data_IF_059569430552
#
_entry.id   IF_059569430552
#
_cell.length_a   1.000
_cell.length_b   1.000
_cell.length_c   1.000
_cell.angle_alpha   90.00
_cell.angle_beta   90.00
_cell.angle_gamma   90.00
#
_symmetry.space_group_name_H-M   'P 1'
#
loop_
_entity.id
_entity.type
_entity.pdbx_description
1 polymer ?
#
# COMPACT_ATOMS: atom_id res chain seq x y z
N UNK A 1 19.52 -30.20 6.70
CA UNK A 1 17.88 -29.62 7.16
C UNK A 1 16.90 -30.23 5.99
N UNK A 2 16.42 -30.78 6.56
CA UNK A 2 14.65 -30.51 5.46
C UNK A 2 13.95 -29.37 5.62
N UNK A 3 13.63 -28.56 3.96
CA UNK A 3 12.31 -27.67 4.14
C UNK A 3 11.66 -28.03 4.19
N UNK A 4 10.82 -27.74 5.03
CA UNK A 4 9.28 -27.75 5.54
C UNK A 4 8.63 -26.81 4.56
N UNK A 5 8.30 -27.13 3.08
CA UNK A 5 7.35 -26.04 2.55
C UNK A 5 6.59 -27.40 1.54
N UNK A 6 5.29 -26.83 0.98
CA UNK A 6 4.29 -27.21 0.68
C UNK A 6 4.46 -28.27 -0.51
N UNK A 7 5.69 -27.89 -1.56
CA UNK A 7 5.86 -28.79 -2.25
C UNK A 7 7.09 -29.93 -2.16
N UNK A 8 7.87 -30.10 -0.63
CA UNK A 8 8.44 -30.80 -0.42
C UNK A 8 7.17 -32.20 -0.01
N UNK A 9 8.02 -33.45 -0.57
CA UNK A 9 7.23 -34.76 -0.31
C UNK A 9 8.05 -35.56 0.55
N UNK A 10 7.41 -36.08 1.13
CA UNK A 10 8.13 -37.39 2.21
C UNK A 10 8.07 -38.82 1.84
N UNK A 11 8.59 -39.66 1.11
CA UNK A 11 8.38 -40.97 0.63
C UNK A 11 6.84 -40.52 0.01
N UNK A 12 6.75 -39.78 -1.08
CA UNK A 12 5.62 -39.92 -2.26
C UNK A 12 5.00 -39.15 -1.16
N UNK A 13 4.51 -38.77 0.24
CA UNK A 13 3.85 -38.07 0.84
C UNK A 13 4.04 -36.50 1.23
N UNK A 14 3.24 -35.78 0.90
CA UNK A 14 3.54 -33.96 1.26
C UNK A 14 3.66 -34.25 2.85
N UNK A 15 5.23 -33.62 3.12
CA UNK A 15 5.27 -33.35 4.64
C UNK A 15 4.42 -32.62 5.50
N UNK A 16 3.78 -31.93 4.49
CA UNK A 16 2.55 -30.70 5.27
C UNK A 16 1.65 -31.07 4.69
N UNK A 17 0.76 -31.40 5.52
CA UNK A 17 -1.03 -31.60 5.12
C UNK A 17 -1.61 -30.04 5.34
N UNK A 18 -1.48 -29.15 3.99
CA UNK A 18 -2.52 -27.69 4.40
C UNK A 18 -4.13 -28.15 4.24
N UNK A 19 -4.43 -27.31 4.65
CA UNK A 19 -6.05 -27.12 4.34
C UNK A 19 -6.02 -26.63 2.85
N UNK A 20 -7.25 -27.29 2.51
CA UNK A 20 -7.33 -26.20 1.16
C UNK A 20 -7.86 -25.00 1.02
N UNK A 21 -7.50 -24.21 0.01
CA UNK A 21 -6.80 -22.72 -0.11
C UNK A 21 -7.46 -22.09 -1.42
N UNK A 22 -8.06 -21.47 -1.64
CA UNK A 22 -8.39 -20.51 -2.83
C UNK A 22 -7.32 -19.52 -2.71
N UNK A 23 -6.45 -19.19 -3.83
CA UNK A 23 -5.90 -17.87 -4.57
C UNK A 23 -6.99 -17.61 -5.70
N UNK A 24 -7.27 -16.13 -5.04
CA UNK A 24 -7.70 -15.41 -6.78
C UNK A 24 -7.18 -14.10 -6.54
N UNK A 25 -6.62 -13.87 -7.39
CA UNK A 25 -6.75 -12.35 -7.49
C UNK A 25 -7.68 -11.95 -8.29
N UNK A 26 -7.96 -10.37 -8.02
CA UNK A 26 -9.07 -9.54 -8.19
C UNK A 26 -8.37 -8.40 -9.81
N UNK A 27 -8.98 -8.30 -10.19
CA UNK A 27 -8.36 -7.61 -11.20
C UNK A 27 -10.00 -6.55 -10.88
N UNK A 28 -9.30 -4.98 -10.73
CA UNK A 28 -10.31 -4.11 -10.83
C UNK A 28 -10.12 -2.76 -11.86
N UNK A 29 -11.45 -2.34 -12.26
CA UNK A 29 -10.83 -1.30 -13.39
C UNK A 29 -10.32 0.34 -12.21
N UNK A 30 -9.57 0.74 -12.46
CA UNK A 30 -9.40 2.27 -11.92
C UNK A 30 -10.65 2.97 -12.35
N UNK A 31 -10.57 4.05 -11.19
CA UNK A 31 -11.48 5.33 -11.63
C UNK A 31 -10.73 6.40 -12.22
N UNK A 32 -11.01 6.59 -13.61
CA UNK A 32 -10.61 7.52 -14.57
C UNK A 32 -10.31 8.77 -14.02
N UNK A 33 -11.76 9.28 -13.48
CA UNK A 33 -12.38 10.86 -12.98
C UNK A 33 -10.96 11.71 -11.97
N UNK A 34 -9.74 11.13 -11.33
CA UNK A 34 -8.82 11.27 -11.27
C UNK A 34 -8.05 11.35 -11.52
N UNK A 35 -7.59 11.08 -12.64
CA UNK A 35 -6.08 10.36 -13.38
C UNK A 35 -5.52 11.99 -13.71
N UNK A 36 -6.18 13.00 -14.55
CA UNK A 36 -5.04 14.35 -15.06
C UNK A 36 -4.72 14.61 -13.48
N UNK A 37 -5.45 14.80 -12.41
CA UNK A 37 -5.13 15.48 -11.33
C UNK A 37 -3.76 14.53 -10.10
N UNK A 38 -3.87 13.06 -10.60
CA UNK A 38 -2.84 11.71 -10.15
C UNK A 38 -2.03 12.15 -11.09
N UNK A 39 -1.64 12.30 -12.67
CA UNK A 39 -0.73 12.82 -13.17
C UNK A 39 0.15 14.31 -12.83
N UNK A 40 -0.78 15.16 -12.53
CA UNK A 40 0.08 16.22 -11.98
C UNK A 40 0.46 16.24 -10.85
N UNK A 41 0.17 15.28 -10.10
CA UNK A 41 1.26 15.07 -8.47
C UNK A 41 2.65 13.82 -9.02
N UNK A 42 2.80 13.43 -10.39
CA UNK A 42 3.75 12.43 -10.90
C UNK A 42 5.14 13.40 -10.41
N UNK A 43 4.96 14.59 -11.11
CA UNK A 43 6.72 14.84 -11.05
C UNK A 43 6.87 15.64 -9.55
N UNK A 44 5.81 15.94 -8.70
CA UNK A 44 6.36 16.37 -7.50
C UNK A 44 6.58 15.27 -6.87
N UNK A 45 6.43 14.04 -7.06
CA UNK A 45 6.64 12.59 -6.57
C UNK A 45 8.16 12.16 -6.86
N UNK A 46 8.20 12.27 -8.41
CA UNK A 46 9.56 12.41 -8.90
C UNK A 46 10.87 13.14 -8.46
N UNK A 47 10.17 14.47 -8.21
CA UNK A 47 11.51 15.27 -7.07
C UNK A 47 11.74 15.01 -5.72
N UNK A 48 10.51 14.72 -5.25
CA UNK A 48 11.02 13.95 -3.97
C UNK A 48 11.99 12.33 -4.13
N UNK A 49 11.72 12.11 -5.05
CA UNK A 49 12.71 10.43 -5.37
C UNK A 49 13.72 11.21 -5.96
N UNK A 50 13.82 12.13 -6.51
CA UNK A 50 15.48 12.58 -6.95
C UNK A 50 16.08 13.42 -5.62
N UNK A 51 15.26 13.67 -4.72
CA UNK A 51 16.10 14.69 -3.33
C UNK A 51 16.75 13.67 -2.72
N UNK A 52 15.76 12.65 -2.77
CA UNK A 52 16.42 11.44 -1.77
C UNK A 52 17.85 10.62 -2.52
N UNK A 53 17.48 10.43 -3.70
CA UNK A 53 18.65 9.73 -4.19
C UNK A 53 20.06 10.89 -4.49
N UNK A 54 20.17 12.47 -4.37
CA UNK A 54 20.96 13.34 -4.24
C UNK A 54 21.29 13.17 -3.24
N UNK A 55 20.59 12.75 -1.69
CA UNK A 55 21.11 12.51 -0.40
C UNK A 55 21.66 11.20 -0.07
N UNK A 56 21.79 10.28 -0.82
CA UNK A 56 22.69 9.28 -1.00
C UNK A 56 23.82 9.27 -1.15
N UNK A 57 23.88 10.39 -2.52
CA UNK A 57 25.11 10.83 -3.12
C UNK A 57 25.60 11.79 -2.62
N UNK A 58 25.26 12.38 -1.67
CA UNK A 58 26.05 13.40 -0.85
C UNK A 58 26.52 12.32 0.53
N UNK A 59 26.12 11.68 1.07
CA UNK A 59 26.59 10.69 1.81
C UNK A 59 27.27 9.57 1.39
N UNK A 60 27.43 9.09 0.09
CA UNK A 60 28.64 8.44 -0.51
C UNK A 60 29.81 9.56 -0.89
N UNK A 61 29.60 10.66 -1.67
CA UNK A 61 30.50 11.16 -1.60
C UNK A 61 31.24 11.96 -0.52
N UNK A 62 30.83 11.71 0.78
CA UNK A 62 31.46 11.94 1.67
C UNK A 62 32.22 11.22 2.69
N UNK A 63 31.91 9.44 2.52
CA UNK A 63 32.56 8.43 2.59
C UNK A 63 34.05 8.35 2.56
N UNK A 64 35.11 8.02 3.18
CA UNK A 64 36.59 7.99 2.87
C UNK A 64 36.44 6.74 1.82
N UNK A 65 37.82 7.38 1.09
CA UNK A 65 37.62 6.30 -0.17
C UNK A 65 38.15 5.17 0.86
N UNK A 66 38.47 4.52 1.42
CA UNK A 66 38.64 3.54 1.62
C UNK A 66 37.74 2.49 2.17
N UNK A 67 36.40 3.16 2.42
CA UNK A 67 35.10 2.43 2.76
C UNK A 67 34.38 2.94 1.85
N UNK A 68 34.46 3.69 0.76
CA UNK A 68 33.62 3.71 -0.03
C UNK A 68 33.05 2.50 -1.37
N UNK A 69 32.04 2.25 -2.24
CA UNK A 69 31.71 1.58 -2.78
C UNK A 69 32.38 1.90 -3.74
N UNK A 70 33.19 0.78 -5.03
CA UNK A 70 33.42 1.65 -5.98
C UNK A 70 32.11 2.12 -6.77
N UNK A 71 31.39 2.00 -6.90
CA UNK A 71 29.58 2.97 -7.78
C UNK A 71 29.14 3.58 -7.27
N UNK A 72 29.22 4.85 -7.92
CA UNK A 72 28.35 6.32 -7.03
C UNK A 72 26.78 5.57 -7.71
N UNK A 73 26.22 5.70 -6.19
CA UNK A 73 24.62 5.27 -6.81
C UNK A 73 24.16 6.14 -7.85
N UNK A 74 23.34 5.45 -8.58
CA UNK A 74 22.62 6.46 -9.69
C UNK A 74 21.25 5.96 -9.78
N UNK A 75 20.55 5.85 -9.09
CA UNK A 75 19.15 5.34 -9.11
C UNK A 75 18.76 4.85 -7.41
N UNK A 76 17.61 4.83 -7.07
CA UNK A 76 17.17 4.45 -5.66
C UNK A 76 17.06 2.89 -5.76
N UNK A 77 17.44 2.12 -4.64
CA UNK A 77 17.09 0.97 -4.64
C UNK A 77 15.52 0.53 -4.60
N UNK A 78 15.44 -0.12 -4.55
CA UNK A 78 13.88 -0.78 -4.42
C UNK A 78 12.54 -0.79 -3.28
N UNK A 79 13.27 -0.40 -2.44
CA UNK A 79 12.64 -0.18 -1.36
C UNK A 79 12.67 1.25 -1.28
N UNK A 80 13.26 1.90 -1.72
CA UNK A 80 13.39 3.76 -1.59
C UNK A 80 12.53 4.02 -2.66
N UNK A 81 12.68 3.74 -3.71
CA UNK A 81 11.77 3.73 -4.37
C UNK A 81 10.67 3.55 -4.70
N UNK A 82 10.09 2.38 -3.56
CA UNK A 82 8.73 1.99 -2.92
C UNK A 82 7.93 3.09 -1.90
N UNK A 83 9.18 3.67 -1.07
CA UNK A 83 8.65 4.31 -0.57
C UNK A 83 8.61 6.20 -0.89
N UNK A 84 9.26 6.45 -1.53
CA UNK A 84 9.08 7.62 -2.54
C UNK A 84 8.06 7.34 -3.37
N UNK A 85 7.56 6.36 -3.67
CA UNK A 85 6.34 7.13 -4.74
C UNK A 85 5.03 5.93 -3.84
N UNK A 86 5.24 6.09 -1.94
CA UNK A 86 3.83 5.48 -1.19
C UNK A 86 2.77 6.18 -1.60
N UNK A 87 2.89 7.57 -2.25
CA UNK A 87 1.16 8.60 -2.44
C UNK A 87 0.70 7.78 -3.39
N UNK A 88 1.45 7.56 -5.06
CA UNK A 88 0.92 6.94 -5.79
C UNK A 88 -0.24 5.27 -5.60
N UNK A 89 0.56 4.76 -4.40
CA UNK A 89 0.26 3.34 -3.83
C UNK A 89 -1.51 3.91 -3.14
N UNK A 90 -1.33 4.95 -2.21
CA UNK A 90 -2.30 5.35 -1.97
C UNK A 90 -3.57 6.00 -2.55
N UNK A 91 -3.01 6.43 -3.88
CA UNK A 91 -4.17 7.23 -4.59
C UNK A 91 -4.79 6.11 -5.48
N UNK A 92 -3.75 5.12 -5.65
CA UNK A 92 -4.56 3.96 -7.05
C UNK A 92 -5.01 2.81 -5.63
N UNK A 93 -5.36 2.74 -4.31
CA UNK A 93 -6.64 2.50 -3.88
C UNK A 93 -7.44 3.53 -3.66
N UNK A 94 -7.62 4.31 -3.28
CA UNK A 94 -8.28 5.28 -2.70
C UNK A 94 -8.14 6.74 -3.96
N UNK A 95 -8.60 7.00 -4.94
CA UNK A 95 -8.21 8.27 -6.02
C UNK A 95 -8.96 9.54 -5.58
N UNK A 96 -10.08 9.36 -4.65
CA UNK A 96 -10.44 11.13 -3.88
C UNK A 96 -9.49 11.53 -3.41
N UNK A 97 -8.64 11.11 -2.60
CA UNK A 97 -7.47 11.56 -2.10
C UNK A 97 -6.46 12.78 -2.31
N UNK A 98 -6.74 12.47 -3.74
CA UNK A 98 -5.96 13.77 -4.71
C UNK A 98 -6.31 15.03 -4.43
N UNK A 99 -7.46 14.98 -4.14
CA UNK A 99 -8.45 16.29 -3.91
C UNK A 99 -7.53 16.81 -2.62
N UNK A 100 -7.47 16.07 -1.47
CA UNK A 100 -6.52 16.78 -0.39
C UNK A 100 -4.91 16.50 -0.35
N UNK A 101 -4.26 16.08 -0.96
CA UNK A 101 -2.82 16.69 -1.52
C UNK A 101 -2.19 17.24 -2.31
N UNK A 102 -3.19 18.39 -2.78
CA UNK A 102 -3.21 19.81 -3.56
C UNK A 102 -3.66 20.62 -2.90
N UNK A 103 -2.58 21.78 -2.66
CA UNK A 103 -3.13 23.08 -2.44
C UNK A 103 -2.10 23.53 -1.22
N UNK A 104 -2.14 24.35 -0.55
CA UNK A 104 -1.76 25.40 0.50
C UNK A 104 -2.13 24.29 2.00
N UNK A 105 -3.19 23.83 1.74
CA UNK A 105 -3.42 22.90 2.95
C UNK A 105 -3.23 21.35 3.00
N UNK A 106 -2.63 21.06 1.79
CA UNK A 106 -2.10 19.58 1.35
C UNK A 106 -1.92 18.83 2.49
N UNK A 107 -2.81 17.38 2.51
CA UNK A 107 -2.22 16.18 3.31
C UNK A 107 -0.86 15.83 2.81
N UNK A 108 -0.15 15.21 3.93
CA UNK A 108 1.00 14.64 3.33
C UNK A 108 0.84 12.75 3.40
N UNK A 109 -0.58 12.70 3.94
CA UNK A 109 -0.38 10.83 3.74
C UNK A 109 0.24 10.35 4.30
N UNK A 110 0.93 11.04 5.41
CA UNK A 110 1.91 10.50 6.73
C UNK A 110 1.74 9.46 7.72
N UNK A 111 1.93 8.71 8.19
CA UNK A 111 1.00 8.37 9.51
C UNK A 111 1.55 9.40 10.55
N UNK A 112 2.65 10.50 10.76
CA UNK A 112 2.94 11.45 11.84
C UNK A 112 1.56 12.39 11.37
N UNK A 113 1.13 12.62 10.37
CA UNK A 113 0.14 13.44 10.11
C UNK A 113 -1.12 12.86 10.87
N UNK A 114 -1.41 11.20 10.64
CA UNK A 114 -2.69 10.63 11.73
C UNK A 114 -2.58 10.71 13.09
N UNK A 115 -1.37 11.01 13.91
CA UNK A 115 -1.31 11.50 15.37
C UNK A 115 -2.05 12.44 15.42
N UNK A 116 -2.31 13.43 14.63
CA UNK A 116 -3.07 14.65 14.85
C UNK A 116 -4.69 14.58 15.11
N UNK A 117 -5.27 13.50 14.83
CA UNK A 117 -6.67 13.46 14.47
C UNK A 117 -6.85 11.91 15.32
N UNK A 118 -5.91 11.17 16.14
CA UNK A 118 -6.30 10.41 16.50
C UNK A 118 -6.99 10.78 18.20
N UNK A 119 -8.34 9.47 18.77
CA UNK A 119 -9.18 10.11 19.75
C UNK A 119 -10.06 10.31 19.79
N UNK A 120 -10.46 11.86 20.19
CA UNK A 120 -11.80 12.41 20.13
C UNK A 120 -11.78 13.10 18.80
N UNK A 121 -10.57 13.35 18.22
CA UNK A 121 -10.24 14.58 16.75
C UNK A 121 -10.99 13.89 16.26
N UNK A 122 -11.13 12.15 15.83
CA UNK A 122 -11.03 11.52 14.73
C UNK A 122 -12.14 12.16 13.17
N UNK A 123 -13.32 12.25 14.02
CA UNK A 123 -14.46 13.01 13.75
C UNK A 123 -13.96 14.39 12.72
N UNK A 124 -13.30 14.98 13.11
CA UNK A 124 -12.83 16.54 12.81
C UNK A 124 -11.89 16.44 11.56
N UNK A 125 -11.22 14.74 11.32
CA UNK A 125 -10.16 14.75 10.21
C UNK A 125 -10.41 14.79 8.70
N UNK A 126 -9.64 15.46 7.85
CA UNK A 126 -10.47 15.57 6.40
C UNK A 126 -10.92 14.17 5.76
N UNK A 127 -10.11 12.74 6.21
CA UNK A 127 -10.86 11.97 6.04
C UNK A 127 -11.94 11.31 6.31
N UNK A 128 -12.20 11.52 7.73
CA UNK A 128 -13.62 11.19 8.62
C UNK A 128 -14.76 12.43 7.58
N UNK A 129 -14.40 13.49 7.25
CA UNK A 129 -15.25 14.70 6.24
C UNK A 129 -15.49 13.60 5.15
N UNK A 130 -14.70 13.21 4.35
CA UNK A 130 -14.36 12.90 3.18
C UNK A 130 -15.03 11.58 2.96
N UNK A 131 -15.41 10.45 3.68
CA UNK A 131 -15.34 9.09 3.70
C UNK A 131 -16.48 8.56 2.76
N UNK A 132 -17.08 8.99 3.05
CA UNK A 132 -18.40 8.43 1.48
C UNK A 132 -17.76 8.97 0.59
N UNK A 133 -17.23 10.18 0.16
CA UNK A 133 -16.70 9.95 -1.29
C UNK A 133 -15.44 9.37 -1.54
N UNK A 134 -14.72 9.14 -0.23
CA UNK A 134 -12.97 8.07 -0.88
C UNK A 134 -13.86 6.41 -0.94
N UNK A 135 -15.18 6.44 -0.34
CA UNK A 135 -15.43 4.91 -0.40
C UNK A 135 -16.06 5.04 -1.75
N UNK A 136 -16.77 5.39 -2.40
CA UNK A 136 -17.61 5.30 -3.48
C UNK A 136 -16.88 5.34 -4.78
N UNK A 137 -15.67 6.45 -4.68
CA UNK A 137 -15.10 6.75 -5.62
C UNK A 137 -13.37 5.48 -5.53
N UNK A 138 -13.35 4.43 -4.62
CA UNK A 138 -12.89 3.22 -4.77
C UNK A 138 -13.60 2.18 -5.22
N UNK A 139 -12.80 1.77 -6.27
CA UNK A 139 -13.30 0.44 -6.81
C UNK A 139 -12.90 -0.82 -6.49
N UNK A 140 -11.87 -0.72 -5.13
CA UNK A 140 -11.13 -1.76 -4.23
C UNK A 140 -12.16 -1.71 -3.13
N UNK A 141 -12.43 -0.60 -2.64
CA UNK A 141 -13.23 -0.36 -1.25
C UNK A 141 -14.92 -0.90 -1.15
N UNK A 142 -15.16 -0.05 -2.84
CA UNK A 142 -16.49 -1.09 -3.36
C UNK A 142 -16.75 -2.48 -3.63
N UNK A 143 -15.86 -3.52 -3.76
CA UNK A 143 -15.56 -4.60 -4.40
C UNK A 143 -15.61 -5.67 -2.67
N UNK A 144 -14.45 -4.80 -2.07
CA UNK A 144 -14.43 -5.22 -0.55
C UNK A 144 -15.56 -4.97 0.08
N UNK A 145 -16.33 -4.38 0.17
CA UNK A 145 -17.90 -3.98 0.37
C UNK A 145 -18.96 -5.47 0.24
N UNK A 146 -19.01 -5.55 -1.29
CA UNK A 146 -19.54 -6.88 -1.64
C UNK A 146 -18.71 -8.07 -1.30
N UNK A 147 -17.74 -7.84 -1.22
CA UNK A 147 -17.05 -9.30 -0.66
C UNK A 147 -17.63 -9.79 0.85
N UNK A 148 -17.36 -8.55 1.28
CA UNK A 148 -17.52 -9.10 2.89
C UNK A 148 -19.17 -9.08 3.04
N UNK A 149 -20.33 -8.57 2.39
CA UNK A 149 -21.50 -8.62 2.05
C UNK A 149 -21.83 -10.01 1.89
N UNK A 150 -21.36 -10.52 0.95
CA UNK A 150 -21.21 -12.08 0.22
C UNK A 150 -20.82 -13.46 1.65
N UNK A 151 -19.67 -12.72 1.61
CA UNK A 151 -19.47 -13.99 3.12
C UNK A 151 -20.41 -13.57 4.25
N UNK A 152 -20.84 -12.87 4.84
CA UNK A 152 -21.73 -12.53 5.86
C UNK A 152 -23.41 -13.58 5.80
N UNK A 153 -23.37 -14.22 4.36
CA UNK A 153 -24.30 -14.66 4.02
C UNK A 153 -23.89 -16.15 3.94
N UNK A 154 -22.54 -16.67 3.82
CA UNK A 154 -22.14 -17.92 4.03
C UNK A 154 -21.66 -18.47 5.13
N UNK A 155 -21.33 -19.68 5.73
CA UNK A 155 -20.61 -20.48 6.85
C UNK A 155 -19.65 -20.99 5.80
N UNK A 156 -19.17 -21.89 7.29
CA UNK A 156 -17.61 -22.55 6.68
C UNK A 156 -18.18 -23.63 6.56
N UNK A 157 -17.82 -24.60 6.06
CA UNK A 157 -17.47 -26.02 6.01
C UNK A 157 -18.32 -26.60 7.42
N UNK A 158 -18.03 -26.55 8.08
CA UNK A 158 -18.14 -26.60 9.56
C UNK A 158 -19.21 -26.02 10.39
N UNK A 159 -19.89 -25.47 9.61
CA UNK A 159 -20.98 -24.26 9.86
C UNK A 159 -20.98 -23.24 10.52
N UNK A 160 -19.40 -23.09 10.81
CA UNK A 160 -19.07 -21.88 12.19
C UNK A 160 -18.95 -20.62 10.78
N UNK A 161 -19.57 -19.24 12.05
CA UNK A 161 -19.42 -18.05 10.62
C UNK A 161 -17.67 -17.88 10.69
N UNK A 162 -17.58 -17.36 9.42
CA UNK A 162 -16.75 -16.59 8.67
C UNK A 162 -15.95 -15.95 9.13
N UNK A 163 -14.47 -16.20 9.38
CA UNK A 163 -13.75 -14.64 9.93
C UNK A 163 -12.81 -14.37 8.59
N UNK A 164 -12.91 -13.08 8.63
CA UNK A 164 -12.13 -12.07 7.51
C UNK A 164 -10.57 -11.62 7.97
N UNK A 165 -10.03 -11.94 7.56
CA UNK A 165 -8.67 -11.23 7.83
C UNK A 165 -8.15 -10.49 6.63
N UNK A 166 -8.21 -9.00 6.97
CA UNK A 166 -7.76 -8.14 5.77
C UNK A 166 -6.71 -7.22 6.23
N UNK A 167 -5.17 -7.83 5.25
CA UNK A 167 -3.66 -7.54 5.33
C UNK A 167 -3.46 -6.19 4.55
N UNK A 168 -3.21 -5.26 5.06
CA UNK A 168 -2.27 -3.82 4.06
C UNK A 168 -1.53 -3.37 4.38
N UNK A 169 -1.14 -2.91 3.09
CA UNK A 169 0.81 -2.55 3.62
C UNK A 169 0.43 -0.76 4.02
N UNK A 170 -0.15 -0.50 4.29
CA UNK A 170 -0.35 0.81 4.96
C UNK A 170 0.34 1.15 5.94
N UNK A 171 1.64 1.25 5.74
CA UNK A 171 2.85 1.73 6.84
C UNK A 171 3.31 3.06 6.86
#
# INVERSE_FOLDING_TARGET
MIRRTPEHRWFGHPLVALNKHLHRDVFLLHNDKYDEKIKALIPEIEADAADRLQKIQTIWDNVPEAQRSIERPRALGVNNTIHAQYKLRILATCPALVKLTTGANAMTLKTDELKKWRGSNEKNSPYAKNLSEIFENSPKLMWLRECILDLEKHRDVDGVEQKMVIVTSFN
#
